data_IF_938135201395
#
_entry.id   IF_938135201395
#
_cell.length_a   1.000
_cell.length_b   1.000
_cell.length_c   1.000
_cell.angle_alpha   90.00
_cell.angle_beta   90.00
_cell.angle_gamma   90.00
#
_symmetry.space_group_name_H-M   'P 1'
#
loop_
_entity.id
_entity.type
_entity.pdbx_description
1 polymer ?
#
# COMPACT_ATOMS: atom_id res chain seq x y z
N UNK A 1 -7.67 -0.06 -15.36
CA UNK A 1 -6.13 0.37 -14.76
C UNK A 1 -7.23 1.05 -13.28
N UNK A 2 -6.06 0.56 -12.01
CA UNK A 2 -6.95 0.91 -11.02
C UNK A 2 -6.30 2.41 -10.34
N UNK A 3 -7.97 2.87 -9.61
CA UNK A 3 -8.25 3.91 -9.75
C UNK A 3 -8.09 4.31 -8.40
N UNK A 4 -7.57 5.06 -7.80
CA UNK A 4 -7.42 5.44 -6.59
C UNK A 4 -7.67 6.84 -6.24
N UNK A 5 -8.70 7.10 -4.75
CA UNK A 5 -9.32 8.01 -4.08
C UNK A 5 -8.13 8.79 -3.76
N UNK A 6 -7.30 9.46 -4.56
CA UNK A 6 -6.33 10.54 -3.97
C UNK A 6 -5.14 9.54 -4.25
N UNK A 7 -4.08 10.20 -3.77
CA UNK A 7 -2.36 9.75 -3.66
C UNK A 7 -1.30 9.78 -2.13
N UNK A 8 -0.66 10.20 -2.39
CA UNK A 8 0.29 9.78 -0.97
C UNK A 8 -0.24 11.08 0.10
N UNK A 9 -0.66 11.50 -0.02
CA UNK A 9 -1.36 13.15 1.00
C UNK A 9 -2.66 12.15 1.77
N UNK A 10 -3.58 11.46 0.84
CA UNK A 10 -4.14 10.64 1.44
C UNK A 10 -4.22 9.44 2.15
N UNK A 11 -3.07 8.67 1.56
CA UNK A 11 -2.35 7.89 2.06
C UNK A 11 -1.71 8.03 3.75
N UNK A 12 -1.05 9.26 3.62
CA UNK A 12 -0.63 9.63 5.10
C UNK A 12 -1.42 9.75 5.95
N UNK A 13 -2.47 10.08 5.56
CA UNK A 13 -3.83 10.29 6.41
C UNK A 13 -4.37 8.91 6.98
N UNK A 14 -4.51 7.75 6.14
CA UNK A 14 -4.82 6.74 6.68
C UNK A 14 -4.21 5.72 6.94
N UNK A 15 -2.51 6.48 6.93
CA UNK A 15 -1.61 5.62 8.17
C UNK A 15 -1.53 5.87 9.45
N UNK A 16 -1.98 6.88 9.19
CA UNK A 16 -1.98 7.50 10.95
C UNK A 16 -3.52 6.91 11.59
N UNK A 17 -4.93 6.87 10.79
CA UNK A 17 -5.80 6.36 11.23
C UNK A 17 -6.18 5.02 11.42
N UNK A 18 -5.68 4.40 10.09
CA UNK A 18 -6.35 3.00 10.64
C UNK A 18 -4.90 1.91 10.98
N UNK A 19 -3.67 2.50 11.28
CA UNK A 19 -2.56 1.62 11.20
C UNK A 19 -1.49 2.52 12.47
N UNK A 20 -1.83 3.93 12.71
CA UNK A 20 -1.22 3.83 14.13
C UNK A 20 0.02 3.91 13.62
N UNK A 21 0.41 4.49 12.35
CA UNK A 21 2.05 5.17 11.95
C UNK A 21 2.22 6.06 11.93
N UNK A 22 3.05 6.67 12.35
CA UNK A 22 3.18 8.40 11.61
C UNK A 22 3.68 8.82 10.49
N UNK A 23 4.52 7.49 10.18
CA UNK A 23 5.36 7.84 8.60
C UNK A 23 5.21 6.93 7.99
N UNK A 24 5.35 6.70 6.88
CA UNK A 24 5.92 5.93 6.02
C UNK A 24 7.48 5.61 6.25
N UNK A 25 7.90 4.07 6.08
CA UNK A 25 9.24 3.82 5.39
C UNK A 25 9.77 4.01 4.66
N UNK A 26 11.04 4.57 4.03
CA UNK A 26 11.30 5.01 2.55
C UNK A 26 11.15 3.75 1.83
N UNK A 27 11.29 2.30 1.86
CA UNK A 27 11.01 1.32 0.90
C UNK A 27 9.46 1.50 0.77
N UNK A 28 8.56 1.69 1.98
CA UNK A 28 7.09 1.64 1.22
C UNK A 28 6.74 2.89 0.63
N UNK A 29 7.43 3.93 0.64
CA UNK A 29 7.23 4.90 -0.42
C UNK A 29 7.72 4.41 -1.97
N UNK A 30 8.82 3.74 -2.06
CA UNK A 30 9.03 3.44 -3.17
C UNK A 30 8.30 2.53 -3.57
N UNK A 31 7.14 1.75 -3.14
CA UNK A 31 6.02 1.12 -3.60
C UNK A 31 4.92 1.86 -4.15
N UNK A 32 4.39 2.42 -3.13
CA UNK A 32 3.26 3.24 -3.04
C UNK A 32 3.32 4.59 -4.14
N UNK A 33 4.45 5.42 -4.37
CA UNK A 33 4.53 5.97 -4.93
C UNK A 33 3.95 5.57 -6.41
N UNK A 34 5.16 4.73 -7.16
CA UNK A 34 4.26 4.18 -8.69
C UNK A 34 3.32 3.75 -8.54
N UNK A 35 2.75 2.85 -7.48
CA UNK A 35 1.49 1.67 -7.41
C UNK A 35 -0.08 2.71 -7.44
N UNK A 36 0.43 3.72 -6.74
CA UNK A 36 -0.73 5.16 -6.42
C UNK A 36 -0.84 6.03 -8.09
N UNK A 37 0.02 5.50 -9.03
CA UNK A 37 0.04 6.18 -10.08
C UNK A 37 -0.45 5.17 -10.95
N UNK A 38 -0.85 4.02 -10.57
CA UNK A 38 -1.46 2.90 -11.96
C UNK A 38 -0.45 2.25 -12.66
N UNK A 39 0.94 2.31 -11.59
CA UNK A 39 1.76 1.04 -12.83
C UNK A 39 2.17 0.25 -11.73
N UNK A 40 2.75 -0.88 -12.38
CA UNK A 40 2.90 -2.33 -11.88
C UNK A 40 3.63 -2.36 -10.96
N UNK A 41 4.35 -2.71 -9.67
CA UNK A 41 5.59 -2.86 -9.00
C UNK A 41 6.06 -3.98 -8.38
N UNK A 42 7.28 -4.69 -8.89
CA UNK A 42 7.58 -5.23 -8.16
C UNK A 42 8.63 -4.95 -6.96
N UNK A 43 8.00 -5.41 -5.61
CA UNK A 43 8.83 -4.66 -4.93
C UNK A 43 9.54 -6.21 -3.67
N UNK A 44 10.66 -6.28 -3.82
CA UNK A 44 11.88 -7.24 -3.42
C UNK A 44 11.77 -6.58 -1.64
N UNK A 45 11.43 -7.10 -0.91
CA UNK A 45 11.53 -6.61 0.51
C UNK A 45 11.83 -7.44 1.69
N UNK A 46 12.66 -7.20 2.64
CA UNK A 46 12.92 -8.77 3.74
C UNK A 46 11.69 -8.75 4.59
N UNK A 47 11.25 -9.69 5.00
CA UNK A 47 10.55 -10.01 6.54
C UNK A 47 10.44 -8.67 7.68
N UNK A 48 9.42 -8.62 8.13
CA UNK A 48 9.40 -7.43 8.84
C UNK A 48 9.62 -6.34 8.59
N UNK A 49 9.62 -6.06 7.07
CA UNK A 49 10.18 -4.73 6.36
C UNK A 49 8.63 -3.88 6.17
N UNK A 50 7.65 -4.79 6.87
CA UNK A 50 6.04 -4.00 6.63
C UNK A 50 5.26 -4.08 4.50
N UNK A 51 5.77 -5.10 4.49
CA UNK A 51 5.33 -5.16 2.84
C UNK A 51 3.98 -5.08 2.81
N UNK A 52 3.10 -6.01 3.82
CA UNK A 52 1.52 -6.10 4.18
C UNK A 52 0.95 -4.57 3.77
N UNK A 53 1.41 -3.39 4.09
CA UNK A 53 0.73 -2.02 4.43
C UNK A 53 0.93 -1.69 2.82
N UNK A 54 2.00 -2.47 2.01
CA UNK A 54 1.97 -2.12 0.25
C UNK A 54 0.89 -1.97 -0.32
N UNK A 55 0.04 -3.31 0.21
CA UNK A 55 -1.15 -3.37 -0.70
C UNK A 55 -2.55 -3.42 0.00
N UNK A 56 -2.37 -3.28 1.37
CA UNK A 56 -3.59 -3.11 2.47
C UNK A 56 -3.90 -1.49 2.32
N UNK A 57 -2.98 -0.75 2.63
CA UNK A 57 -3.02 1.08 2.47
C UNK A 57 -3.66 1.22 0.63
N UNK A 58 -3.18 0.87 -0.30
CA UNK A 58 -3.68 1.29 -1.47
C UNK A 58 -5.34 -0.04 -1.49
N UNK A 59 -5.90 -0.81 -1.07
CA UNK A 59 -6.44 -1.54 -1.43
C UNK A 59 -7.83 -0.26 -0.29
N UNK A 60 -7.75 0.37 0.49
CA UNK A 60 -8.58 1.36 1.42
C UNK A 60 -8.64 2.90 0.59
N UNK A 61 -7.93 2.80 -0.37
CA UNK A 61 -7.61 4.17 -1.42
C UNK A 61 -8.24 3.96 -2.29
N UNK A 62 -8.32 2.13 -3.21
CA UNK A 62 -9.04 1.22 -4.30
C UNK A 62 -10.81 1.88 -4.21
N UNK A 63 -11.20 2.68 -5.67
CA UNK A 63 -12.20 2.45 -6.04
C UNK A 63 -12.79 0.98 -6.58
N UNK A 64 -12.88 0.01 -5.67
CA UNK A 64 -13.31 -0.97 -6.01
C UNK A 64 -13.07 -2.38 -4.94
N UNK A 65 -13.18 -3.44 -5.09
CA UNK A 65 -12.13 -4.80 -4.76
C UNK A 65 -10.79 -5.24 -5.03
N UNK A 66 -9.80 -5.28 -4.05
CA UNK A 66 -8.53 -5.63 -3.65
C UNK A 66 -8.29 -7.18 -3.76
N UNK A 67 -7.67 -7.45 -4.80
CA UNK A 67 -7.44 -8.87 -4.81
C UNK A 67 -6.09 -9.38 -4.29
N UNK A 68 -5.96 -10.03 -2.55
CA UNK A 68 -4.78 -10.87 -2.22
C UNK A 68 -4.13 -11.91 -2.22
N UNK A 69 -3.46 -12.81 -3.41
CA UNK A 69 -2.98 -13.79 -3.32
C UNK A 69 -2.21 -14.15 -2.85
N UNK A 70 -2.57 -15.24 -1.74
CA UNK A 70 -1.23 -15.66 -0.80
C UNK A 70 -1.56 -17.70 -0.81
N UNK A 71 -0.24 -18.25 -0.65
CA UNK A 71 -0.72 -19.51 -0.57
C UNK A 71 -0.50 -20.27 0.98
N UNK A 72 -0.21 -19.25 2.02
CA UNK A 72 -0.39 -18.74 3.20
C UNK A 72 -1.95 -18.89 3.67
N UNK A 73 -2.70 -19.56 4.10
CA UNK A 73 -3.96 -20.06 4.82
C UNK A 73 -4.11 -19.38 6.13
N UNK A 74 -2.61 -19.66 6.93
CA UNK A 74 -2.40 -19.32 8.35
C UNK A 74 -1.33 -18.31 8.66
#
# INVERSE_FOLDING_TARGET
>A
MATFAGGLGRARQLLAERFGHAAFRVHQLKVLGPLLTGRSVLAVLPTGAGKSLCYQLPALLARGLTLVISPLIS
#
